data_IF_645899001509
#
_entry.id   IF_645899001509
#
_cell.length_a   1.000
_cell.length_b   1.000
_cell.length_c   1.000
_cell.angle_alpha   90.00
_cell.angle_beta   90.00
_cell.angle_gamma   90.00
#
_symmetry.space_group_name_H-M   'P 1'
#
loop_
_entity.id
_entity.type
_entity.pdbx_description
1 polymer ?
#
# COMPACT_ATOMS: atom_id res chain seq x y z
N UNK A 1 17.98 -6.36 -13.22
CA UNK A 1 18.32 -6.85 -12.03
C UNK A 1 18.06 -5.26 -11.17
N UNK A 2 17.61 -5.26 -10.14
CA UNK A 2 16.68 -4.42 -9.30
C UNK A 2 18.10 -3.66 -8.11
N UNK A 3 18.33 -2.34 -8.49
CA UNK A 3 19.15 -2.05 -7.37
C UNK A 3 19.10 -2.13 -6.14
N UNK A 4 20.32 -2.08 -5.57
CA UNK A 4 20.39 -2.20 -3.87
C UNK A 4 20.81 -0.30 -3.89
N UNK A 5 20.08 0.31 -2.94
CA UNK A 5 20.30 1.86 -2.75
C UNK A 5 21.40 1.84 -1.61
N UNK A 6 22.35 3.16 -0.74
CA UNK A 6 22.82 3.93 -0.15
C UNK A 6 24.33 3.32 -0.52
N UNK A 7 24.81 3.02 1.00
CA UNK A 7 26.15 2.66 0.96
C UNK A 7 26.68 0.90 1.04
N UNK A 8 26.80 0.58 -0.26
CA UNK A 8 27.09 -0.58 -0.88
C UNK A 8 28.80 -0.93 -0.58
N UNK A 9 29.23 0.42 -1.14
CA UNK A 9 30.52 0.46 -0.78
C UNK A 9 31.66 -0.53 0.33
N UNK A 10 32.24 -1.59 -0.51
CA UNK A 10 33.21 -2.99 -0.03
C UNK A 10 32.15 -4.11 0.90
N UNK A 11 30.61 -3.82 0.37
CA UNK A 11 30.03 -5.15 0.16
C UNK A 11 30.34 -6.34 -1.00
N UNK A 12 30.48 -7.45 -0.57
CA UNK A 12 30.83 -8.54 -1.66
C UNK A 12 29.68 -8.94 -2.32
N UNK A 13 29.97 -9.22 -3.85
CA UNK A 13 29.47 -9.28 -4.89
C UNK A 13 28.00 -10.76 -4.48
N UNK A 14 28.71 -11.42 -4.04
CA UNK A 14 27.60 -12.61 -3.48
C UNK A 14 26.68 -12.00 -2.20
N UNK A 15 26.80 -11.14 -1.69
CA UNK A 15 25.91 -10.48 -0.42
C UNK A 15 24.77 -9.55 -1.35
N UNK A 16 25.28 -9.02 -1.97
CA UNK A 16 24.47 -8.10 -3.27
C UNK A 16 23.47 -8.89 -3.43
N UNK A 17 23.90 -10.17 -4.36
CA UNK A 17 22.81 -11.12 -5.17
C UNK A 17 22.10 -11.55 -3.95
N UNK A 18 22.57 -11.47 -2.63
CA UNK A 18 21.39 -12.14 -1.94
C UNK A 18 20.27 -11.49 -1.58
N UNK A 19 21.24 -9.75 -1.38
CA UNK A 19 20.01 -9.06 -0.56
C UNK A 19 19.12 -8.52 -2.19
N UNK A 20 19.57 -8.92 -3.71
CA UNK A 20 19.07 -8.69 -4.57
C UNK A 20 17.66 -9.56 -4.76
N UNK A 21 17.76 -10.99 -4.19
CA UNK A 21 16.64 -12.23 -4.09
C UNK A 21 15.32 -11.88 -2.95
N UNK A 22 15.38 -10.95 -2.03
CA UNK A 22 15.18 -10.59 -1.56
C UNK A 22 13.83 -9.75 -2.40
N UNK A 23 13.84 -9.16 -3.39
CA UNK A 23 13.18 -8.78 -3.99
C UNK A 23 12.32 -9.75 -5.04
N UNK A 24 12.24 -11.08 -4.65
CA UNK A 24 11.22 -12.28 -4.87
C UNK A 24 10.45 -12.82 -4.17
N UNK A 25 10.71 -12.25 -2.90
CA UNK A 25 9.83 -12.54 -1.96
C UNK A 25 8.71 -11.55 -1.38
N UNK A 26 7.68 -12.30 -1.15
CA UNK A 26 6.61 -11.69 -0.85
C UNK A 26 6.03 -11.70 1.09
N UNK A 27 6.03 -10.62 1.50
CA UNK A 27 5.31 -10.62 3.25
C UNK A 27 4.43 -9.76 3.17
N UNK A 28 2.79 -10.03 3.08
CA UNK A 28 2.01 -9.30 3.06
C UNK A 28 1.95 -9.21 4.82
N UNK A 29 2.24 -9.89 5.60
CA UNK A 29 2.19 -9.82 6.96
C UNK A 29 3.27 -8.54 7.73
N UNK A 30 2.95 -8.05 8.41
CA UNK A 30 3.89 -6.81 9.16
C UNK A 30 5.46 -7.41 8.58
N UNK A 31 5.81 -8.42 8.80
CA UNK A 31 6.75 -9.23 8.61
C UNK A 31 6.80 -10.07 9.21
N UNK A 32 7.31 -11.15 7.77
CA UNK A 32 7.02 -12.46 8.07
C UNK A 32 8.27 -12.96 8.56
N UNK A 33 8.73 -13.99 8.93
CA UNK A 33 9.96 -15.11 10.00
C UNK A 33 10.97 -14.85 9.20
N UNK A 34 10.57 -15.39 7.80
CA UNK A 34 11.31 -15.58 6.39
C UNK A 34 12.07 -14.52 6.36
N UNK A 35 11.34 -13.53 6.20
CA UNK A 35 12.05 -12.21 6.07
C UNK A 35 12.80 -11.41 7.08
N UNK A 36 12.69 -11.57 8.45
CA UNK A 36 13.39 -11.20 9.12
C UNK A 36 14.42 -11.90 9.75
N UNK A 37 14.39 -12.89 9.47
CA UNK A 37 15.79 -13.87 9.48
C UNK A 37 16.85 -13.69 8.14
N UNK A 38 16.60 -13.52 7.46
CA UNK A 38 17.39 -13.54 6.49
C UNK A 38 17.87 -11.74 6.43
N UNK A 39 17.39 -10.79 6.98
CA UNK A 39 17.91 -9.34 6.89
C UNK A 39 18.62 -9.74 8.23
N UNK A 40 18.29 -10.31 9.59
CA UNK A 40 18.89 -10.04 10.40
C UNK A 40 20.35 -11.00 10.20
N UNK A 41 20.36 -11.64 9.54
CA UNK A 41 22.09 -12.43 9.08
C UNK A 41 22.25 -11.79 8.19
N UNK A 42 21.84 -11.30 7.02
CA UNK A 42 22.75 -10.58 6.22
C UNK A 42 23.12 -8.89 7.06
N UNK A 43 22.43 -8.55 8.06
CA UNK A 43 23.12 -7.51 8.64
C UNK A 43 24.32 -7.79 9.59
N UNK A 44 23.89 -8.70 9.82
CA UNK A 44 25.26 -9.46 10.93
C UNK A 44 26.06 -9.68 10.34
N UNK A 45 26.12 -9.91 9.25
CA UNK A 45 27.19 -10.37 8.61
C UNK A 45 28.01 -9.04 7.67
N UNK A 46 27.29 -8.01 7.55
CA UNK A 46 27.74 -6.32 6.53
C UNK A 46 27.62 -5.66 7.69
N UNK A 47 27.39 -5.75 9.23
CA UNK A 47 27.56 -4.96 10.21
C UNK A 47 26.90 -3.65 9.71
N UNK A 48 26.15 -3.07 9.03
CA UNK A 48 25.17 -2.26 8.38
C UNK A 48 23.79 -2.05 8.70
N UNK A 49 22.89 -0.86 8.64
CA UNK A 49 21.33 -1.18 8.86
C UNK A 49 21.08 -1.47 7.12
N UNK A 50 20.41 -2.09 6.74
CA UNK A 50 19.38 -2.48 5.89
C UNK A 50 17.67 -2.43 5.91
N UNK A 51 17.41 -1.25 5.34
CA UNK A 51 16.04 -1.02 5.19
C UNK A 51 15.25 -1.62 3.51
N UNK A 52 14.39 -2.29 3.75
CA UNK A 52 13.38 -2.55 2.77
C UNK A 52 11.96 -2.29 2.70
N UNK A 53 11.59 -1.61 1.79
CA UNK A 53 9.98 -0.88 1.39
C UNK A 53 9.03 -1.80 1.33
N UNK A 54 8.19 -2.24 1.43
CA UNK A 54 7.32 -3.17 1.10
C UNK A 54 5.99 -2.55 0.99
N UNK A 55 5.04 -2.90 -0.27
CA UNK A 55 3.94 -2.42 -0.42
C UNK A 55 3.00 -3.33 0.41
N UNK A 56 1.38 -2.77 0.52
CA UNK A 56 0.42 -3.28 0.66
C UNK A 56 0.47 -5.17 0.84
N UNK A 57 0.50 -5.09 -0.20
CA UNK A 57 0.56 -6.67 -0.78
C UNK A 57 1.72 -7.28 -0.75
N UNK A 58 2.20 -6.71 0.02
CA UNK A 58 3.48 -7.64 0.57
C UNK A 58 4.86 -7.99 -0.53
N UNK A 59 4.70 -6.65 -1.70
CA UNK A 59 5.89 -6.70 -2.38
C UNK A 59 6.80 -6.02 -2.02
N UNK A 60 8.72 -6.11 -2.11
CA UNK A 60 9.76 -5.37 -1.84
C UNK A 60 9.74 -4.68 -2.45
N UNK A 61 10.16 -3.43 -2.85
CA UNK A 61 9.72 -2.30 -4.00
C UNK A 61 11.37 -1.77 -3.95
N UNK A 62 12.03 -0.98 -3.00
CA UNK A 62 13.02 -1.13 -2.48
C UNK A 62 13.96 -1.61 -1.32
N UNK A 63 15.36 -1.71 -1.78
CA UNK A 63 16.22 -2.03 -0.56
C UNK A 63 17.35 -1.00 -0.30
N UNK A 64 17.83 -0.75 0.48
CA UNK A 64 18.59 -0.16 0.96
C UNK A 64 20.21 -0.07 1.93
N UNK A 65 20.73 0.06 1.64
CA UNK A 65 22.36 -0.21 3.15
C UNK A 65 22.73 1.00 3.81
N UNK A 66 22.79 0.84 4.32
CA UNK A 66 23.34 1.88 5.90
C UNK A 66 22.42 2.93 6.18
N UNK A 67 22.66 3.83 6.71
CA UNK A 67 21.87 4.87 7.17
C UNK A 67 20.31 5.08 6.79
N UNK A 68 19.32 5.17 7.30
CA UNK A 68 17.96 5.62 6.82
C UNK A 68 17.69 7.00 6.33
N UNK A 69 18.89 8.01 7.11
CA UNK A 69 18.67 9.23 5.90
C UNK A 69 19.01 9.63 4.91
N UNK A 70 19.42 8.49 4.43
CA UNK A 70 20.07 8.55 2.66
C UNK A 70 19.22 8.23 1.06
N UNK A 71 17.90 7.72 1.99
CA UNK A 71 17.28 6.84 0.84
C UNK A 71 16.32 7.77 0.52
N UNK A 72 15.97 8.29 -0.41
CA UNK A 72 15.09 9.03 -1.43
C UNK A 72 14.13 7.88 -2.20
N UNK A 73 13.29 8.02 -1.31
CA UNK A 73 12.30 7.10 -1.55
C UNK A 73 11.39 7.01 -2.67
N UNK A 74 11.14 6.24 -3.81
CA UNK A 74 10.33 6.60 -5.05
C UNK A 74 9.05 7.57 -4.52
N UNK A 75 8.73 8.93 -5.39
CA UNK A 75 7.83 9.86 -5.31
C UNK A 75 6.87 8.78 -5.62
N UNK A 76 5.57 7.89 -5.18
CA UNK A 76 4.72 7.46 -5.42
C UNK A 76 3.25 9.03 -5.83
N UNK A 77 3.67 9.12 -6.61
CA UNK A 77 2.39 10.22 -7.30
C UNK A 77 1.15 9.75 -7.35
N UNK A 78 0.25 9.24 -6.48
CA UNK A 78 -0.75 9.18 -6.13
C UNK A 78 -1.53 10.24 -5.31
N UNK A 79 -2.46 10.90 -6.12
CA UNK A 79 -3.27 12.29 -5.62
C UNK A 79 -3.77 11.02 -4.35
N UNK A 80 -3.28 10.67 -3.26
CA UNK A 80 -3.84 10.04 -2.02
C UNK A 80 -4.52 11.86 -1.28
N UNK A 81 -5.67 11.33 -0.71
CA UNK A 81 -6.53 12.22 -0.01
C UNK A 81 -5.83 12.75 1.20
N UNK A 82 -5.60 13.54 2.05
CA UNK A 82 -5.37 13.90 3.21
C UNK A 82 -5.30 12.90 4.67
N UNK A 83 -6.35 12.23 4.22
CA UNK A 83 -6.69 10.69 5.39
C UNK A 83 -5.92 9.81 4.75
N UNK A 84 -4.95 9.19 4.01
CA UNK A 84 -4.49 8.36 3.51
C UNK A 84 -3.33 8.10 3.41
N UNK A 85 -2.67 6.82 4.27
CA UNK A 85 -1.53 6.11 4.17
C UNK A 85 -0.75 6.45 2.83
N UNK A 86 0.45 6.19 2.75
CA UNK A 86 1.12 5.86 1.95
C UNK A 86 1.49 4.84 0.48
N UNK A 87 0.70 3.32 1.92
CA UNK A 87 0.67 2.30 0.82
C UNK A 87 1.86 1.39 1.41
N UNK A 88 2.71 2.11 2.00
CA UNK A 88 4.29 1.34 2.26
C UNK A 88 4.61 1.58 3.85
N UNK A 89 5.18 0.12 4.24
CA UNK A 89 6.04 0.28 5.27
C UNK A 89 7.62 -0.03 5.25
N UNK A 90 7.81 0.61 6.06
CA UNK A 90 9.53 0.47 6.37
C UNK A 90 10.12 -0.31 7.04
N UNK A 91 11.17 -1.72 6.66
CA UNK A 91 11.74 -2.51 7.82
C UNK A 91 12.83 -2.05 7.65
N UNK A 92 13.50 -1.90 9.02
CA UNK A 92 15.21 -2.08 8.96
C UNK A 92 15.73 -2.63 9.94
N UNK A 93 17.03 -2.93 10.07
CA UNK A 93 17.81 -3.52 10.78
C UNK A 93 18.56 -2.84 11.69
N UNK A 94 18.95 -2.75 12.96
CA UNK A 94 20.20 -2.53 14.23
C UNK A 94 20.71 -3.57 13.96
N UNK A 95 22.19 -3.81 13.46
CA UNK A 95 23.70 -5.07 14.00
C UNK A 95 23.61 -4.83 15.42
N UNK A 96 23.17 -3.59 16.20
CA UNK A 96 23.84 -3.24 17.65
C UNK A 96 22.63 -4.01 18.72
N UNK A 97 21.53 -5.03 18.13
CA UNK A 97 20.51 -5.75 18.53
C UNK A 97 20.13 -4.94 19.32
N UNK A 98 19.74 -3.33 19.18
CA UNK A 98 18.65 -2.10 20.25
C UNK A 98 17.32 -2.91 18.94
N UNK A 99 15.93 -3.38 19.34
CA UNK A 99 14.71 -3.45 18.87
C UNK A 99 13.82 -2.06 18.59
N UNK A 100 14.62 -0.48 19.41
CA UNK A 100 13.85 0.26 19.58
C UNK A 100 14.11 1.31 17.97
N UNK A 101 12.72 1.93 17.85
CA UNK A 101 12.38 3.17 17.12
C UNK A 101 13.08 4.22 17.41
N UNK A 102 14.18 5.00 16.81
CA UNK A 102 15.03 6.43 17.61
C UNK A 102 13.71 7.30 16.80
N UNK A 103 13.79 8.75 17.24
CA UNK A 103 13.39 9.83 16.84
C UNK A 103 12.95 10.14 15.78
N UNK A 104 14.20 9.81 14.35
CA UNK A 104 14.31 9.55 13.28
C UNK A 104 13.55 8.97 12.91
N UNK A 105 13.29 7.47 13.07
CA UNK A 105 12.45 6.82 12.22
C UNK A 105 10.98 6.92 12.44
N UNK A 106 10.41 7.59 13.66
CA UNK A 106 9.11 8.10 14.16
C UNK A 106 9.22 9.82 13.06
N UNK A 107 10.10 10.51 13.19
CA UNK A 107 9.51 11.37 12.05
C UNK A 107 9.67 10.83 10.43
N UNK A 108 10.24 10.23 10.46
CA UNK A 108 10.45 9.63 8.67
C UNK A 108 8.84 8.87 8.88
N UNK A 109 8.43 8.30 9.38
CA UNK A 109 6.95 7.20 9.75
C UNK A 109 6.06 8.70 9.22
N UNK A 110 5.72 9.46 9.74
CA UNK A 110 5.37 10.66 10.15
C UNK A 110 5.19 11.08 8.58
N UNK A 111 6.10 11.73 8.42
CA UNK A 111 6.79 12.46 7.17
C UNK A 111 6.04 11.99 6.09
N UNK A 112 6.60 10.39 5.67
CA UNK A 112 6.10 9.58 4.47
C UNK A 112 5.18 9.33 4.67
N UNK A 113 4.06 9.29 6.08
CA UNK A 113 2.70 8.53 6.10
C UNK A 113 3.06 6.95 5.69
N UNK A 114 3.79 6.59 6.46
CA UNK A 114 3.73 4.86 5.97
C UNK A 114 2.91 4.37 6.82
N UNK A 115 2.55 3.25 6.24
CA UNK A 115 1.65 2.55 6.93
C UNK A 115 2.08 1.58 8.73
N UNK A 116 3.36 1.16 8.64
CA UNK A 116 4.21 1.28 9.61
C UNK A 116 5.68 1.49 9.38
N UNK A 117 6.30 1.58 10.88
CA UNK A 117 8.00 1.47 10.70
C UNK A 117 8.17 0.71 11.71
N UNK A 118 9.26 -0.20 10.98
CA UNK A 118 9.77 -1.71 11.94
C UNK A 118 11.02 -1.49 12.15
N UNK A 119 11.53 -1.24 13.40
CA UNK A 119 12.99 -1.19 13.83
C UNK A 119 13.46 -3.09 14.23
N UNK A 120 13.92 -3.83 13.61
CA UNK A 120 14.50 -5.12 13.96
C UNK A 120 15.65 -5.24 15.22
N UNK A 121 15.93 -5.47 16.11
CA UNK A 121 17.42 -5.38 16.70
C UNK A 121 17.92 -7.35 16.50
N UNK A 122 18.94 -7.33 15.68
CA UNK A 122 19.78 -8.27 15.59
C UNK A 122 20.10 -9.34 16.05
N UNK A 123 20.40 -10.22 16.84
CA UNK A 123 20.61 -11.13 18.04
C UNK A 123 21.22 -11.97 17.19
N UNK A 124 22.57 -12.41 17.12
CA UNK A 124 23.42 -13.36 16.79
C UNK A 124 23.73 -14.04 17.81
N UNK A 125 24.05 -15.48 17.71
CA UNK A 125 23.87 -16.08 16.44
C UNK A 125 22.77 -16.92 15.95
N UNK A 126 21.38 -16.79 16.96
CA UNK A 126 20.02 -17.07 16.76
C UNK A 126 19.51 -16.07 16.27
N UNK A 127 19.20 -15.71 14.95
CA UNK A 127 18.79 -14.70 14.64
C UNK A 127 16.99 -15.13 14.83
N UNK A 128 16.08 -16.07 15.19
CA UNK A 128 14.94 -16.58 15.94
C UNK A 128 14.78 -15.46 17.08
N UNK A 129 15.45 -15.02 17.82
CA UNK A 129 15.47 -14.29 19.14
C UNK A 129 15.58 -12.97 19.03
N UNK A 130 15.63 -12.58 18.15
CA UNK A 130 15.98 -11.00 17.28
C UNK A 130 14.42 -10.78 17.46
N UNK A 131 14.25 -9.40 18.70
CA UNK A 131 12.63 -8.67 18.67
C UNK A 131 12.78 -7.41 17.80
N UNK A 132 11.75 -6.96 17.68
CA UNK A 132 11.51 -5.70 16.80
C UNK A 132 10.39 -4.74 17.84
N UNK A 133 10.31 -3.63 17.30
CA UNK A 133 9.43 -2.88 17.52
C UNK A 133 8.63 -2.07 16.45
N UNK A 134 7.38 -1.78 16.60
CA UNK A 134 6.96 -0.94 14.99
C UNK A 134 6.34 0.23 15.46
N UNK A 135 5.87 1.62 14.76
CA UNK A 135 5.51 2.51 15.27
C UNK A 135 4.32 2.83 14.06
N UNK A 136 2.98 3.03 14.20
CA UNK A 136 2.07 3.44 13.45
C UNK A 136 1.68 4.85 13.84
N UNK A 137 1.39 5.06 12.79
CA UNK A 137 0.32 7.10 12.62
C UNK A 137 -1.19 6.37 13.19
N UNK A 138 -1.69 6.79 14.69
CA UNK A 138 -2.46 6.97 15.44
C UNK A 138 -3.66 8.11 15.13
N UNK A 139 -3.11 9.57 14.78
CA UNK A 139 -4.29 9.97 14.25
C UNK A 139 -3.40 11.54 14.14
N UNK A 140 -4.17 12.40 13.79
CA UNK A 140 -3.70 14.37 13.83
C UNK A 140 -4.05 14.87 15.14
N UNK A 141 -2.90 15.69 15.80
CA UNK A 141 -3.29 16.54 16.61
C UNK A 141 -3.84 17.99 16.38
N UNK A 142 -3.75 18.80 17.54
CA UNK A 142 -4.56 20.40 17.14
C UNK A 142 -3.84 21.04 16.34
N UNK A 143 -2.49 20.70 16.05
CA UNK A 143 -1.71 21.43 14.98
C UNK A 143 -1.63 21.13 13.85
N UNK A 144 -2.76 19.90 13.47
CA UNK A 144 -2.83 19.05 12.21
C UNK A 144 -1.58 18.50 11.89
N UNK A 145 -0.75 17.89 12.80
CA UNK A 145 0.37 17.01 12.97
C UNK A 145 0.34 15.59 13.04
N UNK A 146 0.68 14.78 12.27
CA UNK A 146 0.05 13.55 12.39
C UNK A 146 0.73 12.82 13.88
N UNK A 147 0.30 12.02 14.92
CA UNK A 147 0.57 11.31 15.85
C UNK A 147 0.80 9.96 15.36
N UNK A 148 2.19 9.46 16.24
CA UNK A 148 2.19 7.96 16.42
C UNK A 148 3.13 7.41 17.61
N UNK A 149 2.24 6.42 17.42
CA UNK A 149 2.58 5.42 18.90
C UNK A 149 3.84 4.18 18.56
N UNK A 150 4.61 3.92 19.16
CA UNK A 150 5.16 2.23 19.08
C UNK A 150 4.46 1.25 19.93
N UNK A 151 5.06 -0.17 19.09
CA UNK A 151 4.24 -0.99 20.27
C UNK A 151 5.80 -2.04 19.88
N UNK A 152 5.65 -2.59 21.16
CA UNK A 152 7.00 -3.90 21.30
C UNK A 152 7.70 -3.41 22.47
N UNK A 153 8.83 -4.03 22.68
CA UNK A 153 9.41 -4.99 21.63
C UNK A 153 8.57 -6.49 21.76
N UNK A 154 8.38 -7.09 20.67
CA UNK A 154 7.67 -8.49 20.04
C UNK A 154 8.39 -9.23 19.44
N UNK A 155 8.91 -10.78 19.64
CA UNK A 155 9.13 -11.65 19.16
C UNK A 155 8.75 -11.50 17.39
N UNK A 156 9.65 -11.99 16.97
CA UNK A 156 9.49 -12.06 15.60
C UNK A 156 8.00 -13.01 14.96
N UNK A 157 7.90 -14.00 16.01
CA UNK A 157 6.64 -15.04 15.96
C UNK A 157 5.48 -13.97 15.95
N UNK A 158 5.26 -13.57 17.01
CA UNK A 158 4.27 -12.69 17.50
C UNK A 158 3.87 -11.56 16.53
N UNK A 159 4.79 -10.72 16.15
CA UNK A 159 5.02 -9.56 15.20
C UNK A 159 4.31 -10.22 14.11
N UNK A 160 4.84 -12.11 13.34
CA UNK A 160 4.09 -12.33 12.00
C UNK A 160 2.50 -12.48 11.95
N UNK A 161 1.82 -12.57 13.50
CA UNK A 161 0.64 -12.87 13.94
C UNK A 161 -0.20 -11.65 13.50
N UNK A 162 0.83 -10.31 13.90
CA UNK A 162 -0.41 -9.12 13.87
C UNK A 162 -1.22 -8.74 12.54
N UNK A 163 -2.56 -8.46 13.14
CA UNK A 163 -3.59 -8.31 11.84
C UNK A 163 -3.62 -6.84 11.04
N UNK A 164 -2.37 -6.53 10.40
CA UNK A 164 -1.54 -5.79 10.03
C UNK A 164 -2.49 -4.82 9.37
N UNK A 165 -2.81 -5.59 8.43
CA UNK A 165 -3.97 -5.10 6.86
C UNK A 165 -5.62 -4.48 7.78
N UNK A 166 -5.65 -4.65 9.01
CA UNK A 166 -7.15 -4.41 9.34
C UNK A 166 -6.85 -3.26 10.27
N UNK A 167 -5.25 -3.31 11.13
CA UNK A 167 -5.10 -2.20 11.29
C UNK A 167 -4.89 -0.86 10.36
N UNK A 168 -4.26 -0.80 9.86
CA UNK A 168 -3.89 -0.17 8.83
C UNK A 168 -5.13 0.34 8.53
N UNK A 169 -5.75 -0.59 7.43
CA UNK A 169 -7.48 0.15 7.35
C UNK A 169 -8.35 1.05 8.38
N UNK A 170 -8.13 0.51 9.76
CA UNK A 170 -8.47 1.57 10.91
C UNK A 170 -7.88 2.59 11.31
N UNK A 171 -6.61 2.75 11.04
CA UNK A 171 -5.91 3.94 11.29
C UNK A 171 -6.38 5.08 9.74
N UNK A 172 -6.94 4.93 8.61
CA UNK A 172 -7.27 5.39 7.66
C UNK A 172 -8.62 6.03 7.79
N UNK A 173 -9.37 5.22 8.68
CA UNK A 173 -10.64 5.59 8.73
C UNK A 173 -10.90 6.43 9.95
N UNK A 174 -9.29 6.47 11.12
CA UNK A 174 -9.86 7.39 12.08
C UNK A 174 -9.16 8.96 11.26
N UNK A 175 -8.12 8.98 10.35
CA UNK A 175 -7.48 9.58 9.57
C UNK A 175 -8.21 10.50 8.71
N UNK A 176 -9.30 9.75 8.01
CA UNK A 176 -10.57 10.16 7.38
C UNK A 176 -11.29 11.17 8.28
N UNK A 177 -11.94 10.83 9.11
CA UNK A 177 -12.66 11.36 10.06
C UNK A 177 -11.77 12.33 10.77
N UNK A 178 -11.03 12.56 11.24
CA UNK A 178 -10.22 13.90 11.97
C UNK A 178 -9.54 14.56 10.64
N UNK A 179 -9.49 14.31 9.29
CA UNK A 179 -9.34 15.33 8.54
C UNK A 179 -10.50 16.19 7.59
N UNK A 180 -11.63 15.60 8.42
CA UNK A 180 -12.85 16.63 8.11
C UNK A 180 -12.84 15.69 6.51
N UNK A 181 -12.28 15.30 5.76
CA UNK A 181 -12.99 14.26 4.70
C UNK A 181 -13.67 13.20 4.34
N UNK A 182 -14.28 12.69 6.08
CA UNK A 182 -15.24 12.09 6.90
C UNK A 182 -16.65 12.83 6.42
N UNK A 183 -16.59 13.95 6.44
CA UNK A 183 -17.85 14.87 6.30
C UNK A 183 -18.65 14.42 4.50
N UNK A 184 -17.74 14.09 3.82
CA UNK A 184 -18.29 13.19 2.45
C UNK A 184 -18.32 11.72 3.18
N UNK A 185 -19.55 11.98 3.44
CA UNK A 185 -20.44 10.94 3.66
C UNK A 185 -18.98 9.26 2.69
N UNK A 186 -19.43 8.22 3.11
CA UNK A 186 -18.96 7.16 2.51
C UNK A 186 -20.23 7.31 1.13
N UNK A 187 -19.81 7.93 0.29
CA UNK A 187 -20.31 7.70 -0.93
C UNK A 187 -19.54 6.79 -1.72
N UNK A 188 -20.43 5.57 -1.73
CA UNK A 188 -20.04 4.32 -2.53
C UNK A 188 -19.78 4.97 -4.10
N UNK A 189 -18.06 4.60 -4.54
CA UNK A 189 -18.33 5.26 -5.36
C UNK A 189 -19.28 5.09 -6.25
N UNK A 190 -20.05 6.15 -7.40
CA UNK A 190 -20.85 5.82 -7.86
C UNK A 190 -20.12 5.35 -9.65
N UNK A 191 -20.86 4.24 -9.50
CA UNK A 191 -20.45 3.63 -10.99
C UNK A 191 -21.56 3.87 -12.38
N UNK A 192 -21.53 3.84 -13.45
CA UNK A 192 -22.09 3.70 -14.47
C UNK A 192 -21.45 2.77 -15.28
N UNK A 193 -22.28 1.20 -15.67
CA UNK A 193 -21.89 0.27 -16.33
C UNK A 193 -22.16 0.39 -17.71
N UNK A 194 -21.23 0.39 -18.80
CA UNK A 194 -21.42 0.42 -20.13
C UNK A 194 -21.05 -0.78 -20.77
N UNK A 195 -21.71 -1.73 -21.40
CA UNK A 195 -21.87 -3.01 -22.02
C UNK A 195 -21.83 -2.17 -23.53
N UNK A 196 -20.66 -2.90 -24.34
CA UNK A 196 -20.84 -2.52 -25.64
C UNK A 196 -21.08 -4.33 -26.68
N UNK A 197 -22.00 -3.70 -27.37
CA UNK A 197 -22.47 -4.97 -28.34
C UNK A 197 -21.82 -4.75 -29.78
N UNK A 198 -21.07 -5.64 -30.22
CA UNK A 198 -19.92 -5.18 -31.65
C UNK A 198 -20.19 -6.86 -32.39
N UNK A 199 -20.93 -7.10 -33.33
CA UNK A 199 -20.78 -7.89 -34.58
C UNK A 199 -19.91 -9.75 -34.30
N UNK A 200 -20.14 -10.02 -33.13
CA UNK A 200 -20.39 -11.40 -32.73
C UNK A 200 -21.59 -12.08 -31.90
N UNK A 201 -22.11 -12.81 -33.11
CA UNK A 201 -23.49 -13.53 -32.44
C UNK A 201 -23.12 -14.67 -31.80
N UNK A 202 -21.93 -15.35 -31.76
CA UNK A 202 -21.66 -16.64 -30.80
C UNK A 202 -21.15 -16.58 -29.80
N UNK A 203 -21.37 -15.78 -28.91
CA UNK A 203 -20.83 -15.57 -27.57
C UNK A 203 -21.95 -16.59 -26.74
N UNK A 204 -21.64 -17.58 -25.74
CA UNK A 204 -22.50 -18.00 -25.13
C UNK A 204 -23.43 -16.84 -24.03
N UNK A 205 -22.65 -16.18 -23.71
CA UNK A 205 -23.33 -14.51 -22.88
C UNK A 205 -23.60 -13.45 -23.46
N UNK A 206 -24.82 -12.90 -23.38
CA UNK A 206 -25.14 -11.59 -23.41
C UNK A 206 -24.23 -10.36 -23.07
N UNK A 207 -24.47 -9.29 -23.17
CA UNK A 207 -23.76 -8.05 -22.83
C UNK A 207 -24.60 -7.62 -21.65
N UNK A 208 -26.03 -8.48 -21.16
CA UNK A 208 -26.62 -8.13 -20.33
C UNK A 208 -26.52 -9.06 -19.39
N UNK A 209 -25.93 -9.82 -19.23
CA UNK A 209 -24.97 -10.85 -18.58
C UNK A 209 -23.78 -10.76 -18.26
N UNK A 210 -22.80 -9.70 -18.95
CA UNK A 210 -21.85 -9.51 -18.27
C UNK A 210 -21.75 -8.35 -17.24
N UNK A 211 -22.90 -7.20 -17.84
CA UNK A 211 -22.94 -5.94 -17.16
C UNK A 211 -23.85 -6.59 -15.96
N UNK A 212 -24.55 -7.77 -15.64
CA UNK A 212 -25.25 -8.49 -14.23
C UNK A 212 -23.98 -8.15 -13.84
N UNK A 213 -22.74 -9.57 -14.28
CA UNK A 213 -21.77 -9.91 -12.97
C UNK A 213 -20.92 -8.42 -13.07
N UNK A 214 -20.73 -7.92 -13.75
CA UNK A 214 -19.84 -6.58 -13.54
C UNK A 214 -20.43 -5.28 -12.13
N UNK A 215 -22.07 -5.52 -12.89
CA UNK A 215 -22.82 -5.30 -11.38
C UNK A 215 -22.50 -5.21 -9.91
N UNK A 216 -22.39 -7.16 -9.57
CA UNK A 216 -22.04 -7.90 -9.00
C UNK A 216 -20.44 -7.33 -8.21
N UNK A 217 -19.72 -7.55 -8.97
CA UNK A 217 -18.15 -6.82 -8.88
C UNK A 217 -17.93 -5.96 -8.16
N UNK A 218 -18.75 -4.91 -8.63
CA UNK A 218 -18.83 -3.35 -8.27
C UNK A 218 -19.59 -3.38 -7.16
N UNK A 219 -20.75 -3.92 -6.30
CA UNK A 219 -21.23 -3.76 -5.30
C UNK A 219 -20.02 -4.49 -3.99
N UNK A 220 -19.68 -5.60 -4.51
CA UNK A 220 -18.55 -6.42 -3.49
C UNK A 220 -17.44 -4.89 -3.20
N UNK A 221 -16.92 -4.57 -4.51
CA UNK A 221 -15.73 -3.41 -4.22
C UNK A 221 -16.25 -2.22 -3.32
N UNK A 222 -17.97 -2.29 -3.34
CA UNK A 222 -18.31 -1.11 -2.49
C UNK A 222 -18.54 -0.16 -3.38
N UNK A 223 -18.35 -0.41 -4.40
CA UNK A 223 -19.02 0.72 -5.39
C UNK A 223 -20.80 0.71 -5.81
N UNK A 224 -21.83 1.62 -5.59
CA UNK A 224 -22.86 1.60 -6.07
C UNK A 224 -23.48 2.11 -7.56
N UNK A 225 -23.57 0.92 -8.54
CA UNK A 225 -24.34 0.95 -9.55
C UNK A 225 -25.58 2.12 -9.55
N UNK A 226 -25.29 3.10 -10.34
CA UNK A 226 -26.69 3.82 -10.29
C UNK A 226 -26.82 3.57 -11.54
N UNK A 227 -26.33 3.11 -13.40
CA UNK A 227 -26.91 3.41 -14.60
C UNK A 227 -26.51 1.99 -15.05
N UNK A 228 -26.70 0.88 -15.74
CA UNK A 228 -26.26 0.36 -16.94
C UNK A 228 -26.27 0.89 -18.44
N UNK A 229 -25.70 1.19 -18.91
CA UNK A 229 -25.91 1.27 -20.90
C UNK A 229 -25.70 -0.07 -21.52
N UNK A 230 -25.99 -0.19 -22.20
CA UNK A 230 -25.80 -1.06 -23.43
C UNK A 230 -25.38 -0.09 -24.86
N UNK A 231 -24.32 -0.10 -25.65
CA UNK A 231 -23.86 0.95 -26.99
C UNK A 231 -23.77 -0.77 -28.31
N UNK A 232 -24.44 -0.50 -29.39
CA UNK A 232 -24.44 -1.21 -30.08
C UNK A 232 -23.47 -0.39 -31.20
N UNK A 233 -22.64 -0.95 -31.64
CA UNK A 233 -21.82 -0.74 -32.49
C UNK A 233 -21.26 -1.66 -33.31
N UNK A 234 -20.66 -1.22 -34.44
CA UNK A 234 -20.15 -2.29 -35.30
C UNK A 234 -18.51 -2.20 -35.25
N UNK A 235 -17.83 -1.28 -34.27
CA UNK A 235 -16.56 -1.31 -33.81
C UNK A 235 -16.52 -1.29 -32.59
N UNK A 236 -15.72 -0.69 -31.76
CA UNK A 236 -14.92 -0.01 -30.48
C UNK A 236 -14.81 1.69 -31.24
N UNK A 237 -14.99 2.43 -30.83
CA UNK A 237 -14.41 3.76 -30.82
C UNK A 237 -12.59 4.09 -30.08
N UNK A 238 -11.51 4.17 -31.27
CA UNK A 238 -10.40 3.93 -30.59
C UNK A 238 -9.90 4.66 -29.29
N UNK A 239 -10.65 6.06 -29.62
CA UNK A 239 -10.32 7.44 -28.79
C UNK A 239 -11.23 6.90 -27.21
N UNK A 240 -12.71 6.83 -27.50
CA UNK A 240 -13.56 6.75 -26.21
C UNK A 240 -14.39 5.32 -26.03
N UNK A 241 -14.21 4.29 -26.80
CA UNK A 241 -14.31 3.16 -26.34
C UNK A 241 -16.22 3.46 -27.11
N UNK A 242 -16.97 3.94 -26.64
CA UNK A 242 -18.73 4.29 -27.03
C UNK A 242 -18.88 5.35 -27.52
N UNK A 243 -17.82 5.95 -28.07
CA UNK A 243 -17.73 7.25 -28.97
C UNK A 243 -18.43 8.59 -28.00
N UNK A 244 -17.95 9.62 -28.64
CA UNK A 244 -17.64 10.80 -28.29
C UNK A 244 -19.01 11.50 -27.55
N UNK A 245 -19.78 11.48 -28.32
CA UNK A 245 -21.20 11.68 -28.50
C UNK A 245 -21.63 11.53 -27.32
N UNK A 246 -21.56 9.51 -27.18
CA UNK A 246 -21.82 9.43 -25.73
C UNK A 246 -21.29 8.99 -23.96
N UNK A 247 -20.19 9.64 -24.84
CA UNK A 247 -19.14 10.00 -23.60
C UNK A 247 -19.64 11.26 -23.13
N UNK A 248 -20.22 12.59 -23.63
CA UNK A 248 -20.75 14.00 -23.56
C UNK A 248 -22.09 13.21 -23.32
N UNK A 249 -23.05 12.54 -23.29
CA UNK A 249 -24.02 12.70 -22.50
C UNK A 249 -23.94 12.03 -21.07
N UNK A 250 -23.01 10.81 -21.19
CA UNK A 250 -23.09 10.04 -19.90
C UNK A 250 -22.98 11.42 -18.61
N UNK A 251 -21.33 11.83 -19.63
CA UNK A 251 -20.54 13.36 -18.62
C UNK A 251 -21.82 14.19 -18.00
N UNK A 252 -23.37 14.15 -18.34
CA UNK A 252 -24.14 15.31 -18.24
C UNK A 252 -24.98 14.45 -17.18
N UNK A 253 -24.74 13.25 -16.98
CA UNK A 253 -25.86 12.41 -15.82
C UNK A 253 -25.52 13.06 -14.36
N UNK A 254 -23.94 13.27 -14.68
CA UNK A 254 -23.81 14.20 -13.30
C UNK A 254 -23.48 15.14 -12.73
N UNK A 255 -24.17 16.25 -13.89
CA UNK A 255 -24.21 17.47 -13.21
C UNK A 255 -26.27 17.95 -13.26
N UNK A 256 -27.17 16.81 -13.65
CA UNK A 256 -28.83 17.11 -13.53
C UNK A 256 -29.41 16.18 -12.65
N UNK A 257 -28.86 15.49 -11.32
CA UNK A 257 -29.12 14.94 -10.45
C UNK A 257 -28.60 16.52 -9.08
N UNK A 258 -30.49 17.04 -8.81
CA UNK A 258 -30.25 17.62 -7.50
C UNK A 258 -29.74 17.26 -6.34
N UNK A 259 -28.77 17.89 -5.51
CA UNK A 259 -28.04 17.50 -4.51
C UNK A 259 -29.43 17.71 -3.75
N UNK A 260 -29.92 16.85 -3.38
CA UNK A 260 -31.35 16.30 -2.09
C UNK A 260 -30.28 16.83 -0.33
N UNK A 261 -30.87 18.14 -0.46
CA UNK A 261 -30.36 18.92 0.84
C UNK A 261 -31.64 18.63 1.63
N UNK A 262 -31.66 17.43 2.58
CA UNK A 262 -32.46 17.61 3.86
C UNK A 262 -31.49 17.95 5.06
#
# INVERSE_FOLDING_TARGET
MREIKGNIKGIRDSVIAELQKLYDMQSPQLVSQELAVKLADITEYINREISVYITRSGQIIEIAVGDNATVELPSFSGRRGAGRLSGIRCIHTHPGGNPYLSGVDISALKNNKYDAMVAIGVVSPDFTKSELTFGLITGIDSNENYTAECYGPYSIEDAENINFVNTVSTIERILDKQTGTASLQVMSERAILIGMEWGRTDSLWTVEDSLEELKQLADTAGATVIKKFIQKRSKPDPAFFIGRGKVQELSLIHISEPTRQE
#
